data_IF_008062140580
#
_entry.id   IF_008062140580
#
_cell.length_a   1.000
_cell.length_b   1.000
_cell.length_c   1.000
_cell.angle_alpha   90.00
_cell.angle_beta   90.00
_cell.angle_gamma   90.00
#
_symmetry.space_group_name_H-M   'P 1'
#
loop_
_entity.id
_entity.type
_entity.pdbx_description
1 polymer ?
#
# COMPACT_ATOMS: atom_id res chain seq x y z
N UNK A 1 -4.69 8.75 35.61
CA UNK A 1 -3.11 9.15 36.24
C UNK A 1 -3.25 10.55 36.74
N UNK A 2 -3.44 10.92 38.00
CA UNK A 2 -3.53 12.42 38.16
C UNK A 2 -1.53 12.45 38.19
N UNK A 3 -1.19 13.44 37.64
CA UNK A 3 0.29 14.16 37.63
C UNK A 3 0.39 15.04 39.02
N UNK A 4 1.09 14.12 40.20
CA UNK A 4 1.16 15.32 40.99
C UNK A 4 2.78 16.10 40.49
N UNK A 5 2.28 17.59 40.79
CA UNK A 5 3.33 18.74 40.44
C UNK A 5 4.24 18.75 41.83
N UNK A 6 5.41 18.47 41.78
CA UNK A 6 6.57 18.52 42.75
C UNK A 6 6.42 20.09 42.28
N UNK A 7 6.09 21.15 43.42
CA UNK A 7 7.08 22.05 43.48
C UNK A 7 8.27 22.68 43.24
N UNK A 8 8.86 22.80 42.44
CA UNK A 8 10.48 23.45 42.38
C UNK A 8 11.33 22.06 41.36
N UNK A 9 10.80 21.56 40.58
CA UNK A 9 11.20 20.59 39.57
C UNK A 9 11.13 21.14 38.25
N UNK A 10 12.26 21.68 37.90
CA UNK A 10 12.36 21.31 36.04
C UNK A 10 11.78 20.45 35.39
N UNK A 11 10.50 20.79 34.61
CA UNK A 11 9.85 19.82 33.72
C UNK A 11 10.67 18.53 33.16
N UNK A 12 10.48 17.76 33.28
CA UNK A 12 11.44 16.18 32.81
C UNK A 12 10.96 16.41 30.87
N UNK A 13 10.07 17.08 30.50
CA UNK A 13 10.04 17.35 28.85
C UNK A 13 9.52 18.24 28.75
N UNK A 14 10.33 19.40 27.93
CA UNK A 14 10.06 20.78 27.23
C UNK A 14 9.76 20.59 25.87
N UNK A 15 7.99 20.68 25.56
CA UNK A 15 7.50 21.28 24.80
C UNK A 15 7.25 22.14 23.95
N UNK A 16 7.88 23.42 24.65
CA UNK A 16 7.97 24.36 23.69
C UNK A 16 9.02 24.71 22.73
N UNK A 17 9.64 23.70 22.31
CA UNK A 17 10.34 23.56 21.00
C UNK A 17 9.92 24.50 20.09
N UNK A 18 10.92 25.11 19.58
CA UNK A 18 10.88 25.61 18.12
C UNK A 18 11.00 25.07 17.36
N UNK A 19 11.37 23.82 16.67
CA UNK A 19 11.51 23.49 15.77
C UNK A 19 10.22 22.73 15.01
N UNK A 20 9.87 23.46 13.82
CA UNK A 20 9.08 22.63 13.06
C UNK A 20 9.62 21.72 12.45
N UNK A 21 8.51 20.40 13.01
CA UNK A 21 9.07 19.64 12.28
C UNK A 21 7.97 18.92 10.99
N UNK A 22 7.84 17.78 10.63
CA UNK A 22 7.39 17.51 9.43
C UNK A 22 5.99 17.36 10.06
N UNK A 23 5.23 18.02 8.69
CA UNK A 23 3.55 18.43 9.58
C UNK A 23 2.93 16.94 8.81
N UNK A 24 2.35 16.12 10.11
CA UNK A 24 1.69 15.21 9.55
C UNK A 24 0.15 15.30 8.98
N UNK A 25 0.13 14.93 7.83
CA UNK A 25 -1.56 14.99 7.66
C UNK A 25 -2.47 13.57 7.44
N UNK A 26 -1.94 12.18 7.30
CA UNK A 26 -3.22 11.68 7.28
C UNK A 26 -2.85 10.14 8.40
N UNK A 27 -3.90 9.68 8.64
CA UNK A 27 -3.97 8.26 8.63
C UNK A 27 -4.67 7.64 7.64
N UNK A 28 -4.79 6.79 7.88
CA UNK A 28 -5.20 5.92 6.13
C UNK A 28 -5.23 4.34 6.55
N UNK A 29 -5.92 3.76 5.67
CA UNK A 29 -5.96 2.34 5.40
C UNK A 29 -6.51 2.05 4.45
N UNK A 30 -6.12 0.34 4.05
CA UNK A 30 -6.53 -0.11 2.61
C UNK A 30 -7.69 -0.85 2.40
N UNK A 31 -8.18 -0.55 1.31
CA UNK A 31 -9.85 -0.69 1.08
C UNK A 31 -9.63 -1.88 0.20
N UNK A 32 -9.69 -2.84 0.79
CA UNK A 32 -9.40 -4.81 0.45
C UNK A 32 -10.52 -5.49 0.32
N UNK A 33 -10.72 -6.39 -0.94
CA UNK A 33 -11.97 -6.91 -1.12
C UNK A 33 -12.47 -8.37 0.67
N UNK A 34 -11.51 -8.49 1.08
CA UNK A 34 -11.32 -9.45 2.13
C UNK A 34 -11.62 -8.75 3.47
N UNK A 35 -11.36 -7.51 3.65
CA UNK A 35 -11.97 -6.42 4.52
C UNK A 35 -13.36 -6.80 4.06
N UNK A 36 -13.85 -6.27 3.49
CA UNK A 36 -15.38 -5.61 3.41
C UNK A 36 -16.25 -6.96 3.19
N UNK A 37 -15.68 -8.50 2.78
CA UNK A 37 -16.23 -9.60 3.42
C UNK A 37 -16.35 -9.78 4.57
N UNK A 38 -15.27 -9.40 5.29
CA UNK A 38 -15.20 -9.92 6.96
C UNK A 38 -16.44 -8.65 7.54
N UNK A 39 -16.33 -7.63 7.22
CA UNK A 39 -17.78 -6.27 7.37
C UNK A 39 -18.60 -7.30 7.41
N UNK A 40 -19.24 -7.71 6.42
CA UNK A 40 -20.30 -7.92 5.62
C UNK A 40 -20.63 -8.76 6.62
N UNK A 41 -20.25 -9.71 7.13
CA UNK A 41 -20.64 -11.35 8.03
C UNK A 41 -21.08 -10.93 9.49
N UNK A 42 -20.92 -9.11 9.66
CA UNK A 42 -21.75 -8.68 10.65
C UNK A 42 -22.91 -8.27 10.52
N UNK A 43 -23.61 -7.90 11.55
CA UNK A 43 -24.67 -7.73 11.41
C UNK A 43 -24.83 -5.72 11.29
N UNK A 44 -25.80 -5.04 10.30
CA UNK A 44 -25.80 -3.79 9.87
C UNK A 44 -25.41 -3.24 10.85
N UNK A 45 -26.24 -3.18 11.90
CA UNK A 45 -25.34 -2.05 12.95
C UNK A 45 -24.02 -2.05 13.67
N UNK A 46 -23.43 -3.57 14.17
CA UNK A 46 -22.22 -3.57 14.20
C UNK A 46 -21.13 -3.46 12.95
N UNK A 47 -21.44 -3.44 11.63
CA UNK A 47 -21.09 -3.07 10.78
C UNK A 47 -20.64 -1.12 10.83
N UNK A 48 -22.12 -0.41 10.84
CA UNK A 48 -22.17 0.66 10.92
C UNK A 48 -21.64 0.93 11.68
N UNK A 49 -21.80 0.80 12.91
CA UNK A 49 -20.72 0.98 14.15
C UNK A 49 -18.96 1.15 14.38
N UNK A 50 -18.93 -0.04 13.58
CA UNK A 50 -16.77 0.10 12.98
C UNK A 50 -17.13 0.92 12.07
N UNK A 51 -17.56 1.14 10.89
CA UNK A 51 -17.02 1.87 9.86
C UNK A 51 -16.55 3.48 10.31
N UNK A 52 -18.17 3.85 11.59
CA UNK A 52 -17.95 4.84 12.50
C UNK A 52 -16.98 5.25 12.62
N UNK A 53 -16.27 4.07 14.07
CA UNK A 53 -15.10 4.11 14.82
C UNK A 53 -14.25 4.45 14.20
N UNK A 54 -13.91 4.07 12.86
CA UNK A 54 -12.66 3.74 11.96
C UNK A 54 -12.79 5.07 10.73
N UNK A 55 -13.87 5.64 10.52
CA UNK A 55 -14.04 6.78 9.39
C UNK A 55 -14.42 8.48 9.71
N UNK A 56 -15.45 8.47 10.78
CA UNK A 56 -15.90 9.63 11.52
C UNK A 56 -14.44 10.48 11.69
N UNK A 57 -14.78 11.90 11.52
CA UNK A 57 -14.00 12.37 12.30
C UNK A 57 -14.03 12.66 13.84
N UNK A 58 -15.12 12.61 14.44
CA UNK A 58 -15.39 12.14 15.46
C UNK A 58 -15.09 11.03 16.08
N UNK A 59 -14.96 9.75 14.98
CA UNK A 59 -14.75 8.39 15.63
C UNK A 59 -13.09 8.32 15.97
N UNK A 60 -13.06 6.91 16.60
CA UNK A 60 -12.10 6.43 17.05
C UNK A 60 -10.75 6.30 16.66
N UNK A 61 -10.59 5.73 14.94
CA UNK A 61 -9.48 5.94 14.48
C UNK A 61 -9.44 7.16 13.27
N UNK A 62 -10.35 7.93 13.16
CA UNK A 62 -10.88 9.16 12.37
C UNK A 62 -9.41 9.33 10.79
N UNK A 63 -9.69 8.19 10.41
CA UNK A 63 -8.88 7.53 8.68
C UNK A 63 -9.86 8.49 7.76
N UNK A 64 -8.89 9.38 7.60
CA UNK A 64 -8.95 10.21 6.22
C UNK A 64 -8.56 10.04 5.02
N UNK A 65 -7.69 8.98 4.82
CA UNK A 65 -7.02 8.56 3.70
C UNK A 65 -7.03 6.68 3.30
N UNK A 66 -7.57 7.03 1.93
CA UNK A 66 -7.67 5.56 1.65
C UNK A 66 -6.82 4.60 0.37
N UNK A 67 -6.00 3.87 0.61
CA UNK A 67 -5.44 3.28 -0.44
C UNK A 67 -6.33 2.14 -1.11
N UNK A 68 -6.13 2.37 -2.18
CA UNK A 68 -6.90 1.63 -3.02
C UNK A 68 -5.92 0.76 -4.13
N UNK A 69 -6.32 -0.70 -4.30
CA UNK A 69 -5.52 -1.65 -5.11
C UNK A 69 -5.61 -1.12 -6.97
N UNK A 70 -4.89 -0.83 -7.69
CA UNK A 70 -5.57 -0.98 -9.46
C UNK A 70 -4.93 -2.26 -9.39
N UNK A 71 -6.10 -3.20 -9.64
CA UNK A 71 -6.61 -4.72 -10.05
C UNK A 71 -6.27 -5.35 -8.21
N UNK A 72 -6.19 -6.66 -8.95
CA UNK A 72 -5.89 -7.56 -7.32
C UNK A 72 -4.77 -7.26 -6.80
N UNK A 73 -5.02 -7.70 -5.36
CA UNK A 73 -4.04 -7.70 -4.21
C UNK A 73 -3.56 -9.20 -3.43
N UNK A 74 -2.54 -9.50 -2.39
CA UNK A 74 -2.99 -10.17 -1.95
C UNK A 74 -3.85 -11.22 -0.85
N UNK A 75 -4.93 -9.64 -0.75
CA UNK A 75 -6.13 -9.78 0.45
C UNK A 75 -7.69 -9.29 -1.32
N UNK A 76 -7.50 -10.00 -1.94
CA UNK A 76 -8.20 -10.00 -3.26
C UNK A 76 -8.53 -11.49 -2.87
N UNK A 77 -10.34 -11.10 -3.64
CA UNK A 77 -10.67 -12.74 -3.22
C UNK A 77 -10.09 -14.18 -4.20
N UNK A 78 -9.86 -13.14 -5.63
CA UNK A 78 -8.96 -14.23 -6.41
C UNK A 78 -8.01 -13.33 -7.64
N UNK A 79 -7.27 -13.66 -8.63
CA UNK A 79 -6.83 -13.21 -9.52
C UNK A 79 -7.86 -11.84 -10.47
N UNK A 80 -7.66 -10.75 -10.61
CA UNK A 80 -8.41 -10.06 -11.45
C UNK A 80 -7.11 -8.66 -11.93
N UNK A 81 -7.45 -8.37 -13.35
CA UNK A 81 -7.45 -7.21 -13.68
C UNK A 81 -8.25 -6.01 -14.36
N UNK A 82 -8.04 -4.92 -14.71
CA UNK A 82 -8.98 -4.16 -15.34
C UNK A 82 -9.55 -4.10 -17.20
N UNK A 83 -8.15 -5.30 -17.68
CA UNK A 83 -8.33 -5.42 -19.44
C UNK A 83 -7.26 -6.78 -19.05
N UNK A 84 -8.02 -7.62 -19.20
CA UNK A 84 -7.28 -8.92 -19.38
C UNK A 84 -6.82 -9.48 -20.90
N UNK A 85 -7.43 -8.79 -21.50
CA UNK A 85 -7.10 -8.79 -23.36
C UNK A 85 -6.13 -8.48 -23.85
N UNK A 86 -5.09 -9.38 -23.97
CA UNK A 86 -4.23 -9.52 -24.60
C UNK A 86 -3.60 -8.67 -25.74
N UNK A 87 -2.74 -7.76 -25.81
CA UNK A 87 -3.08 -7.24 -26.73
C UNK A 87 -3.69 -6.19 -27.20
N UNK A 88 -4.34 -5.76 -25.77
CA UNK A 88 -5.19 -4.40 -26.40
C UNK A 88 -4.85 -3.07 -25.76
N UNK A 89 -3.72 -3.06 -26.46
CA UNK A 89 -2.71 -1.98 -26.19
C UNK A 89 -3.57 -0.41 -26.41
N UNK A 90 -4.79 -0.49 -26.98
CA UNK A 90 -5.62 0.26 -26.80
C UNK A 90 -6.59 0.92 -25.76
N UNK A 91 -6.63 -0.21 -24.82
CA UNK A 91 -7.79 -0.48 -23.98
C UNK A 91 -9.00 -0.45 -23.64
N UNK A 92 -9.51 -0.92 -24.57
CA UNK A 92 -10.46 -0.62 -25.32
C UNK A 92 -11.72 -1.82 -24.05
N UNK A 93 -11.24 -2.65 -23.83
CA UNK A 93 -11.95 -3.76 -22.97
C UNK A 93 -11.63 -3.45 -21.36
N UNK A 94 -11.04 -2.35 -21.38
CA UNK A 94 -10.70 -1.60 -19.73
C UNK A 94 -12.12 -1.75 -19.22
N UNK A 95 -12.24 -2.41 -18.12
CA UNK A 95 -13.40 -1.89 -16.85
C UNK A 95 -13.01 -2.24 -15.55
N UNK A 96 -13.86 -1.58 -14.68
CA UNK A 96 -13.52 -1.80 -13.44
C UNK A 96 -14.70 -2.27 -12.58
N UNK A 97 -15.55 -3.23 -13.35
CA UNK A 97 -16.64 -4.23 -12.37
C UNK A 97 -16.60 -4.96 -11.95
N UNK A 98 -15.05 -5.43 -11.89
CA UNK A 98 -14.94 -6.50 -10.01
C UNK A 98 -14.79 -5.00 -9.43
N UNK A 99 -14.53 -3.90 -8.88
CA UNK A 99 -14.06 -3.16 -7.85
C UNK A 99 -15.54 -2.83 -7.49
N UNK A 100 -16.55 -2.98 -8.11
CA UNK A 100 -17.80 -2.57 -8.11
C UNK A 100 -18.36 -3.17 -7.59
N UNK A 101 -18.17 -4.54 -7.30
CA UNK A 101 -18.74 -5.95 -6.14
C UNK A 101 -17.96 -5.69 -5.09
N UNK A 102 -16.69 -5.16 -4.50
CA UNK A 102 -16.35 -4.46 -3.11
C UNK A 102 -15.94 -3.75 -2.78
N UNK A 103 -14.85 -2.99 -3.67
CA UNK A 103 -13.76 -1.81 -3.36
C UNK A 103 -15.14 -0.88 -3.61
N UNK A 104 -15.66 -0.82 -4.82
CA UNK A 104 -16.57 0.39 -4.59
C UNK A 104 -17.35 0.63 -3.56
N UNK A 105 -18.11 -0.02 -3.14
CA UNK A 105 -19.36 -0.61 -2.05
C UNK A 105 -18.23 0.16 -0.72
N UNK A 106 -17.59 -0.44 -0.57
CA UNK A 106 -16.75 -0.07 1.02
C UNK A 106 -16.22 0.89 0.83
N UNK A 107 -15.44 1.84 -0.10
CA UNK A 107 -15.22 3.07 -0.61
C UNK A 107 -16.32 3.83 0.26
N UNK A 108 -17.70 3.74 -0.64
CA UNK A 108 -18.84 4.07 -0.25
C UNK A 108 -19.24 4.24 1.19
N UNK A 109 -19.43 3.24 1.54
CA UNK A 109 -19.08 3.20 2.78
C UNK A 109 -18.76 4.04 4.12
N UNK A 110 -17.50 3.80 3.94
CA UNK A 110 -16.43 4.83 4.88
C UNK A 110 -16.74 6.08 4.09
N UNK A 111 -17.06 6.45 3.27
CA UNK A 111 -17.39 8.23 2.75
C UNK A 111 -18.72 8.20 3.64
N UNK A 112 -19.60 7.90 4.01
CA UNK A 112 -20.77 7.77 4.57
C UNK A 112 -20.66 8.50 5.86
N UNK A 113 -19.24 8.60 6.34
CA UNK A 113 -18.94 9.28 7.39
C UNK A 113 -17.96 10.04 7.51
N UNK A 114 -17.16 9.77 6.20
CA UNK A 114 -16.14 11.00 5.87
C UNK A 114 -16.48 11.36 4.19
N UNK A 115 -17.16 12.35 4.08
CA UNK A 115 -17.15 12.51 2.77
C UNK A 115 -15.45 13.29 1.81
N UNK A 116 -15.02 13.83 2.79
CA UNK A 116 -14.09 14.38 2.72
C UNK A 116 -12.82 13.68 2.54
N UNK A 117 -13.01 12.33 2.47
CA UNK A 117 -11.58 11.01 2.62
C UNK A 117 -10.98 11.63 0.76
N UNK A 118 -9.77 11.48 1.21
CA UNK A 118 -8.74 11.78 -0.12
C UNK A 118 -8.33 10.04 -0.17
N UNK A 119 -7.79 9.83 -1.47
CA UNK A 119 -7.24 8.17 -1.70
C UNK A 119 -6.27 8.40 -2.62
N UNK A 120 -5.21 7.36 -2.41
CA UNK A 120 -3.84 7.14 -3.17
C UNK A 120 -4.49 5.51 -4.04
N UNK A 121 -3.42 5.16 -4.91
CA UNK A 121 -3.43 4.22 -5.01
C UNK A 121 -2.19 3.46 -5.26
N UNK A 122 -1.92 1.88 -5.61
CA UNK A 122 -0.78 1.52 -6.45
C UNK A 122 -1.69 0.03 -6.74
N UNK A 123 -0.36 -0.38 -8.15
CA UNK A 123 -0.80 -1.93 -8.68
C UNK A 123 0.04 -3.18 -7.83
N UNK A 124 -0.13 -3.98 -7.34
CA UNK A 124 0.03 -5.20 -7.25
C UNK A 124 0.96 -5.83 -8.26
N UNK A 125 0.41 -6.08 -9.36
CA UNK A 125 0.66 -6.61 -10.61
C UNK A 125 0.01 -6.12 -11.93
N UNK A 126 0.62 -5.61 -13.01
CA UNK A 126 0.15 -5.22 -14.36
C UNK A 126 -1.37 -6.13 -14.64
N UNK A 127 -1.99 -6.00 -15.97
CA UNK A 127 -2.67 -7.51 -16.20
C UNK A 127 -1.63 -8.27 -16.87
N UNK A 128 -1.83 -9.62 -17.21
CA UNK A 128 -0.67 -10.21 -17.07
C UNK A 128 -0.01 -10.65 -18.39
N UNK A 129 -0.80 -10.04 -19.43
CA UNK A 129 -0.41 -10.06 -21.17
C UNK A 129 0.83 -9.18 -20.70
N UNK A 130 1.05 -8.26 -20.04
CA UNK A 130 1.77 -7.14 -20.10
C UNK A 130 3.32 -7.65 -19.15
N UNK A 131 3.19 -8.40 -18.53
CA UNK A 131 4.76 -9.40 -18.06
C UNK A 131 4.90 -10.39 -19.26
N UNK A 132 6.88 -10.32 -18.72
CA UNK A 132 7.23 -11.73 -19.40
C UNK A 132 7.02 -12.84 -19.47
N UNK A 133 6.55 -13.03 -17.73
CA UNK A 133 6.41 -14.41 -17.31
C UNK A 133 4.37 -14.56 -18.00
N UNK A 134 3.61 -13.89 -18.53
CA UNK A 134 2.75 -13.82 -19.19
C UNK A 134 1.52 -14.29 -17.58
N UNK A 135 1.42 -13.97 -16.48
CA UNK A 135 0.98 -14.69 -15.28
C UNK A 135 1.15 -13.09 -14.33
N UNK A 136 -0.11 -13.18 -13.35
CA UNK A 136 -0.19 -12.36 -12.52
C UNK A 136 0.79 -12.82 -11.06
N UNK A 137 1.73 -13.76 -10.95
CA UNK A 137 2.35 -13.61 -9.99
C UNK A 137 4.00 -13.52 -10.57
N UNK A 138 4.69 -13.13 -9.30
CA UNK A 138 6.71 -13.64 -9.13
C UNK A 138 6.77 -14.70 -10.06
N UNK A 139 6.15 -15.53 -9.10
CA UNK A 139 6.41 -16.97 -9.14
C UNK A 139 5.96 -17.95 -9.06
N UNK A 140 5.79 -19.36 -9.14
CA UNK A 140 5.12 -20.43 -9.01
C UNK A 140 5.08 -21.02 -7.35
N UNK A 141 4.27 -21.32 -7.51
CA UNK A 141 3.64 -21.80 -6.09
C UNK A 141 2.29 -22.89 -5.91
N UNK A 142 2.32 -23.43 -4.94
CA UNK A 142 0.84 -24.71 -4.80
C UNK A 142 -0.30 -23.89 -4.59
N UNK A 143 -0.30 -22.56 -4.63
CA UNK A 143 -1.68 -21.65 -4.01
C UNK A 143 -1.55 -20.69 -5.39
N UNK A 144 -1.27 -20.67 -6.29
CA UNK A 144 -1.26 -20.32 -7.52
C UNK A 144 -1.13 -21.59 -8.67
N UNK A 145 -1.64 -21.12 -9.96
CA UNK A 145 -2.06 -22.28 -10.89
C UNK A 145 -0.58 -22.09 -12.01
N UNK A 146 0.66 -21.08 -11.64
CA UNK A 146 1.16 -20.75 -12.52
C UNK A 146 2.46 -22.44 -12.83
N UNK A 147 2.32 -22.41 -13.80
CA UNK A 147 3.66 -23.46 -13.82
C UNK A 147 5.09 -22.95 -13.48
N UNK A 148 5.59 -23.85 -13.04
CA UNK A 148 6.98 -23.51 -12.63
C UNK A 148 8.53 -23.62 -13.73
N UNK A 149 7.69 -23.72 -15.22
CA UNK A 149 8.52 -23.52 -16.10
C UNK A 149 8.57 -22.22 -16.60
N UNK A 150 7.34 -21.50 -16.25
CA UNK A 150 7.14 -20.31 -15.93
C UNK A 150 7.95 -18.87 -15.53
N UNK A 151 8.74 -19.76 -14.70
CA UNK A 151 9.54 -18.94 -13.67
C UNK A 151 10.35 -18.46 -14.17
N UNK A 152 11.03 -16.97 -13.84
CA UNK A 152 11.89 -16.24 -14.79
C UNK A 152 12.78 -15.93 -13.43
N UNK A 153 14.27 -15.86 -13.94
CA UNK A 153 15.33 -15.69 -13.45
C UNK A 153 15.04 -14.28 -12.82
N UNK A 154 14.90 -13.97 -11.09
CA UNK A 154 14.62 -12.76 -10.88
C UNK A 154 16.32 -12.05 -10.18
N UNK A 155 16.87 -13.15 -9.60
CA UNK A 155 18.56 -12.85 -9.30
C UNK A 155 19.23 -13.59 -9.42
N UNK A 156 20.57 -12.82 -9.79
CA UNK A 156 21.62 -14.23 -10.17
C UNK A 156 21.82 -15.48 -10.12
N UNK A 157 21.62 -15.55 -8.52
CA UNK A 157 21.73 -16.96 -7.77
C UNK A 157 20.58 -17.98 -7.59
N UNK A 158 19.32 -17.07 -7.64
CA UNK A 158 17.94 -17.57 -7.76
C UNK A 158 17.56 -18.57 -6.78
N UNK A 159 18.40 -18.35 -5.88
CA UNK A 159 18.62 -19.85 -4.50
C UNK A 159 17.50 -19.43 -3.49
N UNK A 160 17.33 -18.01 -3.70
CA UNK A 160 16.26 -17.73 -2.54
C UNK A 160 14.80 -17.69 -3.16
N UNK A 161 14.45 -18.91 -3.04
CA UNK A 161 12.71 -18.64 -3.38
C UNK A 161 11.48 -19.27 -2.08
N UNK A 162 12.26 -18.18 -1.30
CA UNK A 162 11.42 -17.98 0.02
C UNK A 162 10.52 -16.52 0.21
N UNK A 163 9.24 -16.64 0.53
CA UNK A 163 8.67 -15.48 0.73
C UNK A 163 8.97 -14.66 2.21
N UNK A 164 9.54 -13.24 1.13
CA UNK A 164 10.05 -11.97 2.08
C UNK A 164 11.40 -12.49 2.66
N UNK A 165 12.39 -12.95 1.91
CA UNK A 165 13.70 -13.16 1.78
C UNK A 165 14.22 -12.12 0.93
N UNK A 166 14.80 -10.74 1.70
CA UNK A 166 15.48 -9.88 0.87
C UNK A 166 16.58 -10.21 0.26
N UNK A 167 16.35 -10.59 -1.12
CA UNK A 167 18.27 -10.98 -1.55
C UNK A 167 19.01 -10.23 -1.67
N UNK A 168 20.50 -10.36 -1.46
CA UNK A 168 21.27 -9.71 -1.03
C UNK A 168 21.88 -9.20 -2.62
N UNK A 169 21.46 -8.94 -3.59
CA UNK A 169 21.78 -8.77 -4.93
C UNK A 169 20.44 -7.95 -5.54
N UNK A 170 20.76 -7.36 -6.48
CA UNK A 170 19.60 -6.57 -7.73
C UNK A 170 18.66 -7.27 -7.88
N UNK A 171 17.79 -6.94 -8.40
CA UNK A 171 17.16 -7.40 -9.70
C UNK A 171 17.39 -7.58 -10.88
N UNK A 172 17.92 -8.73 -11.54
CA UNK A 172 18.37 -8.33 -12.89
C UNK A 172 17.30 -8.82 -13.77
N UNK A 173 15.77 -8.90 -13.88
CA UNK A 173 14.95 -8.73 -14.82
C UNK A 173 13.75 -7.70 -14.44
N UNK A 174 13.10 -7.16 -15.07
CA UNK A 174 12.15 -6.29 -15.09
C UNK A 174 10.87 -7.40 -15.89
N UNK A 175 9.87 -7.39 -14.71
CA UNK A 175 8.96 -8.61 -15.32
C UNK A 175 7.57 -7.68 -16.05
N UNK A 176 7.21 -6.52 -16.14
CA UNK A 176 7.58 -5.59 -16.92
C UNK A 176 7.82 -5.93 -18.08
N UNK A 177 7.19 -5.98 -19.05
CA UNK A 177 7.90 -5.84 -20.38
C UNK A 177 8.07 -4.54 -21.32
N UNK A 178 9.44 -4.28 -20.87
CA UNK A 178 10.05 -3.15 -21.51
C UNK A 178 10.17 -2.45 -22.94
N UNK A 179 9.10 -2.93 -23.99
CA UNK A 179 8.94 -2.38 -24.59
C UNK A 179 7.85 -1.63 -24.26
N UNK A 180 8.36 -0.16 -25.27
CA UNK A 180 8.33 1.40 -25.77
C UNK A 180 6.17 1.15 -25.59
N UNK A 181 5.90 0.50 -26.57
CA UNK A 181 4.16 0.46 -26.45
C UNK A 181 3.38 -0.26 -25.14
N UNK A 182 3.87 -1.75 -24.74
CA UNK A 182 3.62 -2.05 -23.54
C UNK A 182 3.92 -0.63 -22.14
N UNK A 183 5.04 -0.18 -21.98
CA UNK A 183 5.06 1.07 -21.51
C UNK A 183 4.22 2.33 -21.35
N UNK A 184 4.31 2.77 -22.98
CA UNK A 184 3.09 3.82 -23.10
C UNK A 184 1.35 3.10 -22.74
N UNK A 185 1.21 1.96 -22.85
CA UNK A 185 -0.17 1.20 -22.55
C UNK A 185 -0.62 1.40 -20.81
N UNK A 186 0.52 0.57 -20.36
CA UNK A 186 0.54 0.92 -18.79
C UNK A 186 0.29 1.89 -18.40
N UNK A 187 0.92 3.25 -18.73
CA UNK A 187 0.65 4.55 -18.26
C UNK A 187 -0.65 4.96 -18.38
N UNK A 188 -1.14 4.85 -19.89
CA UNK A 188 -2.78 5.11 -19.81
C UNK A 188 -3.29 4.28 -19.24
N UNK A 189 -3.19 3.36 -18.83
CA UNK A 189 -4.22 2.50 -17.83
C UNK A 189 -4.40 3.11 -16.62
N UNK A 190 -2.72 3.76 -15.83
CA UNK A 190 -3.44 4.50 -14.69
C UNK A 190 -4.22 5.47 -14.71
N UNK A 191 -4.13 6.40 -16.39
CA UNK A 191 -5.20 7.36 -16.37
C UNK A 191 -6.10 6.49 -16.52
N UNK A 192 -6.62 5.81 -16.92
CA UNK A 192 -7.82 5.18 -17.26
C UNK A 192 -8.94 4.82 -16.02
N UNK A 193 -7.77 3.87 -15.08
CA UNK A 193 -8.35 3.95 -13.79
C UNK A 193 -8.44 5.14 -12.82
N UNK A 194 -8.07 5.98 -12.99
CA UNK A 194 -8.44 7.50 -12.03
C UNK A 194 -9.29 8.14 -13.11
N UNK A 195 -9.59 8.05 -13.98
CA UNK A 195 -10.85 8.14 -14.77
C UNK A 195 -12.08 7.57 -14.18
N UNK A 196 -11.88 5.95 -14.37
CA UNK A 196 -13.22 5.38 -13.92
C UNK A 196 -13.24 5.39 -12.65
N UNK A 197 -12.70 5.48 -11.50
CA UNK A 197 -12.73 5.60 -9.93
C UNK A 197 -13.53 7.30 -9.74
N UNK A 198 -12.70 8.02 -10.60
CA UNK A 198 -13.05 9.84 -10.49
C UNK A 198 -15.31 9.55 -10.93
N UNK A 199 -15.50 9.13 -11.86
CA UNK A 199 -16.91 8.37 -12.68
C UNK A 199 -17.18 8.27 -11.52
N UNK A 200 -17.07 7.36 -10.16
CA UNK A 200 -17.60 6.91 -9.13
C UNK A 200 -17.74 7.85 -8.17
N UNK A 201 -17.24 9.02 -8.29
CA UNK A 201 -17.20 9.89 -6.62
C UNK A 201 -16.08 9.79 -6.31
N UNK A 202 -15.17 8.78 -6.30
CA UNK A 202 -13.65 8.33 -5.95
C UNK A 202 -12.85 9.33 -6.50
N UNK A 203 -12.43 10.46 -6.11
CA UNK A 203 -10.90 10.92 -7.20
C UNK A 203 -9.21 10.00 -6.56
N UNK A 204 -8.95 9.76 -7.12
CA UNK A 204 -7.32 9.43 -6.96
C UNK A 204 -6.89 10.69 -6.90
N UNK A 205 -5.84 11.22 -5.84
CA UNK A 205 -4.88 12.39 -5.80
C UNK A 205 -3.67 12.14 -5.94
N UNK A 206 -2.94 10.85 -5.82
CA UNK A 206 -2.22 9.98 -6.06
C UNK A 206 -1.45 8.90 -5.72
N UNK A 207 -0.40 8.41 -6.70
CA UNK A 207 -0.13 7.21 -7.17
C UNK A 207 1.14 7.20 -7.28
N UNK A 208 1.07 5.79 -6.92
CA UNK A 208 2.52 5.21 -6.98
C UNK A 208 2.39 3.97 -7.73
N UNK A 209 3.68 3.68 -8.44
CA UNK A 209 4.04 2.90 -9.77
C UNK A 209 3.86 1.27 -9.78
N UNK A 210 4.01 0.85 -8.49
CA UNK A 210 4.09 -0.50 -7.85
C UNK A 210 4.07 -1.01 -6.48
N UNK A 211 2.92 -1.95 -5.99
CA UNK A 211 3.11 -2.33 -5.10
C UNK A 211 4.82 -3.18 -4.83
N UNK A 212 5.84 -3.03 -4.04
CA UNK A 212 6.51 -4.20 -3.89
C UNK A 212 7.76 -4.55 -4.92
N UNK A 213 7.86 -3.15 -5.74
CA UNK A 213 8.59 -3.65 -7.10
C UNK A 213 9.71 -4.66 -7.06
N UNK A 214 10.27 -4.76 -5.51
CA UNK A 214 11.31 -5.98 -5.09
C UNK A 214 11.40 -7.43 -4.94
N UNK A 215 9.87 -7.71 -4.60
CA UNK A 215 9.30 -8.91 -4.04
C UNK A 215 9.16 -9.88 -5.24
N UNK A 216 9.63 -11.18 -4.68
CA UNK A 216 9.71 -12.47 -5.62
C UNK A 216 8.42 -13.56 -4.43
N UNK A 217 7.21 -13.04 -5.26
CA UNK A 217 5.84 -13.72 -4.44
C UNK A 217 4.76 -14.19 -5.11
N UNK A 218 4.35 -15.61 -4.91
CA UNK A 218 3.28 -16.08 -5.19
C UNK A 218 1.91 -15.55 -5.50
N UNK A 219 1.74 -14.27 -4.96
CA UNK A 219 0.60 -13.77 -4.89
C UNK A 219 0.66 -12.39 -6.39
N UNK A 220 -0.01 -11.42 -6.44
CA UNK A 220 -0.37 -10.58 -7.62
C UNK A 220 1.07 -9.84 -7.45
N UNK A 221 1.98 -9.66 -8.53
CA UNK A 221 2.92 -8.72 -8.21
C UNK A 221 4.03 -8.44 -9.67
N UNK A 222 4.72 -7.73 -9.51
CA UNK A 222 5.60 -7.32 -10.56
C UNK A 222 6.62 -6.71 -10.37
N UNK A 223 8.06 -7.55 -10.33
CA UNK A 223 9.46 -6.91 -10.49
C UNK A 223 10.20 -6.28 -11.19
N UNK A 224 10.58 -5.10 -10.46
CA UNK A 224 11.15 -4.02 -11.55
C UNK A 224 12.75 -3.94 -10.91
N UNK A 225 13.52 -4.04 -12.25
CA UNK A 225 15.15 -3.59 -12.18
C UNK A 225 14.92 -1.41 -11.38
N UNK A 226 15.99 -1.29 -10.71
CA UNK A 226 16.10 0.22 -10.52
C UNK A 226 15.76 0.62 -11.81
N UNK A 227 16.64 0.51 -12.92
CA UNK A 227 16.52 0.62 -14.32
C UNK A 227 15.48 1.34 -14.80
N UNK A 228 14.45 0.06 -14.93
CA UNK A 228 13.45 -0.38 -15.35
C UNK A 228 12.58 0.83 -14.79
N UNK A 229 12.50 0.84 -13.12
CA UNK A 229 11.50 1.91 -12.73
C UNK A 229 12.16 3.30 -13.12
N UNK A 230 13.42 3.66 -13.05
CA UNK A 230 13.77 4.78 -13.60
C UNK A 230 13.04 5.12 -15.09
N UNK A 231 13.17 4.36 -15.98
CA UNK A 231 12.63 4.49 -17.06
C UNK A 231 11.15 4.33 -17.35
N UNK A 232 10.15 3.81 -16.09
CA UNK A 232 8.87 4.07 -16.88
C UNK A 232 8.43 5.17 -15.77
N UNK A 233 9.20 5.52 -14.59
CA UNK A 233 8.18 6.59 -13.94
C UNK A 233 8.57 7.74 -14.64
N UNK A 234 9.66 8.12 -14.96
CA UNK A 234 10.36 9.31 -15.78
C UNK A 234 9.87 9.54 -17.28
N UNK A 235 10.22 8.37 -17.92
CA UNK A 235 9.81 8.59 -19.73
C UNK A 235 8.48 8.18 -19.84
N UNK A 236 7.27 7.69 -18.98
CA UNK A 236 6.20 7.36 -19.59
C UNK A 236 5.28 8.01 -18.80
N UNK A 237 5.31 7.31 -17.41
CA UNK A 237 4.20 7.62 -16.19
C UNK A 237 4.01 9.44 -15.94
N UNK A 238 5.14 9.45 -15.51
CA UNK A 238 5.03 11.00 -15.39
C UNK A 238 4.90 11.71 -16.45
N UNK A 239 5.00 12.10 -17.46
CA UNK A 239 4.61 12.70 -18.57
C UNK A 239 3.62 12.94 -19.17
N UNK A 240 2.84 11.17 -18.98
CA UNK A 240 1.73 10.66 -19.12
C UNK A 240 0.69 11.25 -18.47
N UNK A 241 0.23 11.01 -16.91
CA UNK A 241 -0.04 11.87 -15.94
C UNK A 241 -0.07 13.38 -15.91
N UNK A 242 0.86 14.07 -15.97
CA UNK A 242 1.56 15.56 -16.27
C UNK A 242 0.63 16.15 -17.31
N UNK A 243 0.05 15.25 -18.65
CA UNK A 243 -0.69 15.33 -19.48
C UNK A 243 -2.38 15.52 -19.39
N UNK A 244 -2.51 14.35 -18.70
CA UNK A 244 -3.71 14.05 -18.62
C UNK A 244 -4.36 14.58 -16.89
N UNK A 245 -3.60 13.94 -15.87
CA UNK A 245 -4.13 14.25 -14.61
C UNK A 245 -2.99 15.39 -13.86
N UNK A 246 -2.90 16.30 -14.54
CA UNK A 246 -1.78 17.29 -13.37
C UNK A 246 -1.69 17.48 -12.08
N UNK A 247 -3.47 17.25 -11.78
CA UNK A 247 -4.32 17.12 -10.55
C UNK A 247 -3.35 15.97 -9.53
N UNK A 248 -2.86 15.01 -10.57
CA UNK A 248 -2.60 13.46 -9.66
C UNK A 248 -1.32 13.81 -9.30
N UNK A 249 -0.45 13.63 -8.15
CA UNK A 249 0.48 13.11 -7.69
C UNK A 249 1.01 11.74 -7.81
N UNK A 250 2.74 11.82 -8.16
CA UNK A 250 3.44 10.85 -8.18
C UNK A 250 4.23 10.44 -7.50
N UNK A 251 4.44 9.52 -6.71
CA UNK A 251 5.50 9.53 -5.37
C UNK A 251 6.08 7.95 -5.99
N UNK A 252 6.97 7.53 -5.74
CA UNK A 252 8.22 6.74 -5.89
C UNK A 252 7.74 5.67 -4.51
N UNK A 253 7.63 4.11 -5.11
CA UNK A 253 6.84 3.25 -4.04
C UNK A 253 6.30 2.31 -4.54
N UNK A 254 5.97 1.34 -3.48
CA UNK A 254 5.44 0.97 -2.25
C UNK A 254 7.31 0.34 -2.12
N UNK A 255 8.53 0.47 -1.33
CA UNK A 255 9.53 -0.12 -1.33
C UNK A 255 9.48 -0.61 -0.02
N UNK A 256 9.60 -1.78 0.19
CA UNK A 256 9.35 -3.21 1.72
C UNK A 256 10.86 -3.79 1.73
N UNK A 257 11.92 -3.08 0.63
CA UNK A 257 13.20 -4.31 1.44
C UNK A 257 14.15 -3.16 2.30
N UNK A 258 14.87 -3.50 2.74
CA UNK A 258 15.95 -3.68 3.40
C UNK A 258 17.07 -3.05 2.22
N UNK A 259 17.04 -2.22 1.11
CA UNK A 259 17.84 -2.00 0.24
C UNK A 259 18.18 -0.56 -0.16
N UNK A 260 19.01 -0.28 0.35
CA UNK A 260 19.46 1.42 0.35
C UNK A 260 19.89 1.49 -0.74
N UNK A 261 20.84 0.27 -1.33
CA UNK A 261 21.29 0.45 -2.88
C UNK A 261 20.64 0.53 -4.09
N UNK A 262 19.32 -0.10 -4.04
CA UNK A 262 18.54 0.12 -5.04
C UNK A 262 17.70 1.15 -5.33
N UNK A 263 17.55 1.56 -3.86
CA UNK A 263 16.56 2.98 -4.04
C UNK A 263 17.13 3.96 -4.17
N UNK A 264 18.82 4.29 -3.84
CA UNK A 264 19.76 5.19 -4.01
C UNK A 264 19.71 5.42 -5.22
N UNK A 265 20.24 4.32 -6.26
CA UNK A 265 20.19 4.22 -7.67
C UNK A 265 19.52 4.79 -7.97
N UNK A 266 17.65 4.77 -8.05
CA UNK A 266 16.76 5.12 -8.45
C UNK A 266 16.79 6.63 -8.55
N UNK A 267 16.81 7.21 -6.63
CA UNK A 267 16.96 8.08 -6.53
C UNK A 267 17.70 8.84 -6.76
N UNK A 268 18.80 8.72 -7.51
CA UNK A 268 20.31 9.12 -7.83
C UNK A 268 19.81 10.06 -9.35
N UNK A 269 19.52 9.06 -9.81
CA UNK A 269 18.80 9.65 -11.49
C UNK A 269 18.45 11.19 -11.61
N UNK A 270 19.31 11.87 -12.07
CA UNK A 270 18.97 13.55 -12.17
C UNK A 270 17.53 14.34 -12.45
N UNK A 271 17.11 13.22 -13.40
CA UNK A 271 15.43 13.38 -13.96
C UNK A 271 14.12 12.83 -12.51
N UNK A 272 14.56 12.07 -12.02
CA UNK A 272 13.96 11.81 -11.31
C UNK A 272 13.05 13.23 -10.20
N UNK A 273 13.70 14.08 -9.80
CA UNK A 273 13.46 15.07 -8.70
C UNK A 273 11.88 15.99 -9.42
N UNK A 274 11.69 15.94 -10.96
CA UNK A 274 11.06 16.31 -11.83
C UNK A 274 9.77 15.65 -12.04
N UNK A 275 9.85 14.44 -11.73
CA UNK A 275 9.38 13.04 -12.32
C UNK A 275 7.80 12.76 -10.89
N UNK A 276 8.80 13.15 -9.68
CA UNK A 276 7.96 12.30 -8.65
C UNK A 276 8.39 13.54 -7.25
N UNK A 277 6.82 13.06 -6.39
CA UNK A 277 6.53 14.53 -5.40
C UNK A 277 7.38 13.43 -3.94
N UNK A 278 7.53 12.33 -4.04
CA UNK A 278 7.54 11.51 -2.51
C UNK A 278 8.44 10.50 -2.99
N UNK A 279 8.37 9.84 -1.83
CA UNK A 279 8.78 8.22 -1.94
C UNK A 279 8.07 7.74 -0.72
N UNK A 280 7.63 6.35 -0.78
CA UNK A 280 7.07 5.43 -0.21
C UNK A 280 7.56 4.45 0.24
N UNK A 281 7.74 4.19 2.05
CA UNK A 281 8.01 2.98 2.61
C UNK A 281 7.12 1.93 3.13
N UNK A 282 7.48 0.74 3.60
CA UNK A 282 6.98 -0.27 4.09
C UNK A 282 7.72 -1.05 4.78
N UNK A 283 7.14 -2.71 5.22
CA UNK A 283 7.88 -3.40 6.18
C UNK A 283 8.95 -3.03 6.35
N UNK A 284 10.38 -3.48 5.83
CA UNK A 284 11.46 -3.40 6.03
C UNK A 284 11.79 -2.33 5.10
N UNK A 285 11.45 -1.99 4.25
CA UNK A 285 11.80 -0.83 3.54
C UNK A 285 11.75 0.44 4.77
N UNK A 286 11.43 0.40 5.76
CA UNK A 286 11.00 1.48 6.58
C UNK A 286 12.26 1.69 7.80
N UNK A 287 13.11 0.48 7.50
CA UNK A 287 14.36 0.10 8.02
C UNK A 287 15.80 1.51 7.31
N UNK A 288 15.58 1.77 6.00
CA UNK A 288 16.34 2.87 5.36
C UNK A 288 15.96 3.86 5.22
N UNK A 289 14.61 4.20 5.43
CA UNK A 289 13.47 5.34 5.57
C UNK A 289 15.09 6.76 6.06
N UNK A 290 15.49 6.80 7.19
CA UNK A 290 16.15 7.54 7.67
C UNK A 290 17.90 8.22 7.00
N UNK A 291 18.23 6.68 6.60
CA UNK A 291 19.68 7.56 5.83
C UNK A 291 18.99 7.95 3.99
N UNK A 292 17.40 7.28 3.55
CA UNK A 292 17.25 7.76 2.12
C UNK A 292 16.71 9.50 2.57
N UNK A 293 15.84 9.64 3.36
CA UNK A 293 15.77 11.04 3.75
C UNK A 293 16.81 12.21 4.24
N UNK A 294 17.85 11.51 4.53
CA UNK A 294 19.11 12.50 5.10
C UNK A 294 19.86 12.50 3.73
N UNK A 295 19.90 11.72 3.02
CA UNK A 295 20.70 12.22 1.52
C UNK A 295 19.35 12.95 0.85
N UNK A 296 18.19 12.40 0.57
CA UNK A 296 17.29 13.30 -0.20
C UNK A 296 16.49 14.05 0.32
N UNK A 297 16.64 14.84 0.94
CA UNK A 297 15.76 15.71 2.00
C UNK A 297 14.25 16.78 0.87
N UNK A 298 14.84 16.70 0.13
CA UNK A 298 13.98 17.22 -1.13
C UNK A 298 12.34 16.18 -1.53
N UNK A 299 12.44 15.86 -1.21
CA UNK A 299 11.31 14.15 -1.21
C UNK A 299 10.48 14.46 0.13
N UNK A 300 8.88 14.16 -0.18
CA UNK A 300 7.96 14.11 1.14
C UNK A 300 8.16 12.60 1.18
N UNK A 301 8.20 12.23 2.35
CA UNK A 301 7.89 10.55 2.69
C UNK A 301 6.90 10.32 2.81
N UNK A 302 6.13 9.08 2.88
CA UNK A 302 5.23 8.15 3.91
C UNK A 302 4.84 6.85 4.33
N UNK A 303 4.61 6.35 4.88
CA UNK A 303 4.31 5.38 5.08
C UNK A 303 3.26 4.57 4.41
N UNK A 304 3.16 3.98 3.71
CA UNK A 304 2.32 2.73 2.66
C UNK A 304 1.78 1.77 3.16
N UNK A 305 2.06 1.09 4.04
CA UNK A 305 1.57 -0.34 4.39
C UNK A 305 2.33 -0.33 6.24
N UNK A 306 1.52 -1.11 7.02
CA UNK A 306 1.86 -1.47 7.85
C UNK A 306 2.01 -3.20 7.79
N UNK A 307 3.43 -3.40 8.63
CA UNK A 307 4.12 -4.87 8.90
C UNK A 307 2.79 -5.39 9.93
N UNK A 308 1.82 -5.94 9.19
CA UNK A 308 0.54 -6.83 9.74
C UNK A 308 0.68 -7.83 11.03
N UNK A 309 1.84 -8.69 10.99
CA UNK A 309 1.79 -9.73 11.95
C UNK A 309 1.98 -11.32 11.14
N UNK A 310 1.42 -12.17 11.81
CA UNK A 310 0.67 -13.24 11.13
C UNK A 310 -0.31 -14.13 11.24
N UNK A 311 -1.25 -13.40 12.18
CA UNK A 311 -2.55 -13.78 12.12
C UNK A 311 -2.85 -14.15 13.61
N UNK A 312 -2.20 -13.92 14.57
CA UNK A 312 -2.29 -14.05 16.16
C UNK A 312 -3.23 -13.22 16.54
N UNK A 313 -3.51 -11.49 15.97
CA UNK A 313 -3.87 -11.04 17.17
C UNK A 313 -3.93 -10.71 18.63
N UNK A 314 -2.41 -10.70 19.21
CA UNK A 314 -1.97 -10.27 20.34
C UNK A 314 -1.51 -9.05 20.50
N UNK A 315 -0.83 -8.85 21.89
CA UNK A 315 -0.23 -7.58 22.01
C UNK A 315 0.88 -7.34 21.50
N UNK A 316 1.74 -8.36 21.34
CA UNK A 316 2.98 -8.15 20.27
C UNK A 316 2.90 -7.30 19.10
N UNK A 317 1.71 -7.96 18.62
CA UNK A 317 1.49 -7.24 17.18
C UNK A 317 1.15 -5.31 17.62
N UNK A 318 0.93 -5.65 18.60
CA UNK A 318 0.01 -3.89 18.93
C UNK A 318 1.45 -2.95 19.61
N UNK A 319 2.25 -3.81 20.17
CA UNK A 319 3.49 -3.11 20.47
C UNK A 319 4.39 -3.07 19.56
N UNK A 320 4.75 -3.78 18.28
CA UNK A 320 5.39 -3.76 16.90
C UNK A 320 4.26 -2.44 16.15
N UNK A 321 2.72 -2.22 16.15
CA UNK A 321 2.60 -1.36 15.18
C UNK A 321 2.99 0.26 15.98
N UNK A 322 2.28 -0.13 17.74
CA UNK A 322 2.90 1.71 18.02
C UNK A 322 4.80 1.83 17.72
N UNK A 323 5.76 0.85 17.82
CA UNK A 323 6.94 1.10 18.01
C UNK A 323 7.11 1.50 16.09
N UNK A 324 6.51 1.08 14.78
CA UNK A 324 6.21 1.29 13.97
C UNK A 324 5.98 2.72 13.56
N UNK A 325 4.62 3.15 14.20
CA UNK A 325 4.61 4.32 14.44
C UNK A 325 5.36 5.49 14.30
N UNK A 326 5.80 5.44 15.80
CA UNK A 326 6.92 6.06 16.07
C UNK A 326 8.05 6.26 15.18
N UNK A 327 8.38 4.94 14.89
CA UNK A 327 9.66 4.93 13.45
C UNK A 327 9.22 6.15 12.50
N UNK A 328 8.48 5.73 11.89
CA UNK A 328 7.86 6.76 11.01
C UNK A 328 7.56 8.10 10.51
N UNK A 329 6.96 8.22 12.17
CA UNK A 329 6.48 9.64 12.14
C UNK A 329 7.65 10.28 12.53
N UNK A 330 9.05 10.01 13.67
CA UNK A 330 9.96 10.99 13.99
C UNK A 330 10.94 10.45 12.86
N UNK A 331 11.16 9.54 11.68
CA UNK A 331 11.56 10.18 10.45
C UNK A 331 10.86 11.05 9.52
N UNK A 332 9.75 11.81 9.52
CA UNK A 332 9.06 12.87 9.26
C UNK A 332 8.49 12.24 8.14
N UNK A 333 7.73 11.41 8.23
CA UNK A 333 6.46 10.48 7.12
C UNK A 333 5.20 11.26 7.22
N UNK A 334 4.69 11.87 6.36
CA UNK A 334 3.43 12.74 5.82
C UNK A 334 2.27 12.37 6.37
N UNK A 335 2.59 11.02 6.00
CA UNK A 335 1.21 10.33 6.09
C UNK A 335 1.28 8.54 6.44
N UNK A 336 0.37 7.77 7.12
CA UNK A 336 0.86 6.49 7.91
C UNK A 336 -0.62 5.36 7.51
N UNK A 337 -0.64 4.62 6.69
CA UNK A 337 -1.34 3.66 5.86
C UNK A 337 -1.76 2.65 6.66
N UNK A 338 -2.46 2.23 7.32
CA UNK A 338 -2.80 0.51 7.71
C UNK A 338 -3.07 0.04 6.65
N UNK A 339 -2.29 -1.56 6.82
CA UNK A 339 -3.18 -2.29 5.97
C UNK A 339 -4.37 -3.10 5.72
N UNK A 340 -4.59 -4.11 6.37
CA UNK A 340 -5.90 -4.89 6.65
C UNK A 340 -6.54 -4.14 8.11
N UNK A 341 -7.89 -3.69 8.13
CA UNK A 341 -8.48 -2.98 8.87
C UNK A 341 -9.28 -3.99 9.66
N UNK A 342 -9.75 -5.37 8.79
CA UNK A 342 -10.66 -6.14 9.31
C UNK A 342 -10.46 -7.42 8.56
N UNK A 343 -10.39 -8.70 9.00
CA UNK A 343 -10.05 -9.58 8.33
C UNK A 343 -11.07 -10.74 9.67
N UNK A 344 -10.98 -12.29 8.54
CA UNK A 344 -11.84 -13.09 9.42
C UNK A 344 -10.40 -14.18 9.88
N UNK A 345 -11.27 -14.39 11.43
CA UNK A 345 -10.21 -15.95 11.78
C UNK A 345 -8.92 -15.76 11.63
N UNK A 346 -7.99 -16.41 11.23
CA UNK A 346 -6.14 -16.19 11.31
C UNK A 346 -6.14 -14.97 10.11
N UNK A 347 -7.06 -14.77 9.39
CA UNK A 347 -6.84 -13.57 8.78
C UNK A 347 -5.92 -14.04 7.28
N UNK A 348 -6.30 -15.47 6.61
CA UNK A 348 -5.12 -15.72 5.59
C UNK A 348 -6.12 -15.88 4.29
N UNK A 349 -4.72 -15.37 3.38
CA UNK A 349 -5.78 -14.75 2.31
C UNK A 349 -5.72 -16.08 1.27
N UNK A 350 -6.45 -15.78 -0.20
CA UNK A 350 -6.18 -17.07 -0.94
C UNK A 350 -4.89 -17.60 -0.93
N UNK A 351 -3.70 -16.88 -0.80
CA UNK A 351 -2.16 -17.36 -1.49
C UNK A 351 -1.62 -17.97 -0.15
N UNK A 352 -2.79 -18.33 0.83
CA UNK A 352 -2.12 -18.78 1.96
C UNK A 352 -1.06 -18.37 3.03
N UNK A 353 -1.29 -16.56 3.02
CA UNK A 353 -0.95 -15.38 3.46
C UNK A 353 -1.62 -14.94 4.75
N UNK A 354 -1.06 -15.30 6.16
CA UNK A 354 -1.91 -14.80 6.75
C UNK A 354 -1.30 -13.25 7.60
N UNK A 355 -2.07 -12.46 8.03
CA UNK A 355 -2.08 -11.33 8.70
C UNK A 355 -2.92 -11.39 9.62
N UNK A 356 -2.81 -9.67 10.33
CA UNK A 356 -3.38 -9.15 11.34
C UNK A 356 -4.37 -8.18 10.67
N UNK A 357 -5.32 -7.57 11.48
CA UNK A 357 -6.15 -6.26 10.90
C UNK A 357 -6.27 -5.65 12.30
N UNK A 358 -6.86 -4.41 12.30
CA UNK A 358 -7.54 -3.59 13.27
C UNK A 358 -8.44 -4.12 13.72
N UNK A 359 -9.88 -4.98 13.20
CA UNK A 359 -10.22 -5.57 13.79
C UNK A 359 -10.66 -7.36 13.40
N UNK A 360 -10.94 -7.79 13.95
CA UNK A 360 -11.13 -9.54 13.93
C UNK A 360 -12.39 -10.02 13.97
N UNK A 361 -12.77 -10.48 13.05
CA UNK A 361 -14.23 -10.91 12.92
C UNK A 361 -14.08 -12.77 13.20
N UNK A 362 -14.86 -13.22 14.12
CA UNK A 362 -14.54 -14.87 13.90
C UNK A 362 -16.02 -15.01 13.14
N UNK A 363 -15.80 -15.99 12.20
CA UNK A 363 -16.81 -16.50 10.98
C UNK A 363 -18.00 -16.96 11.44
N UNK A 364 -17.74 -18.03 12.73
CA UNK A 364 -18.60 -18.77 13.31
C UNK A 364 -19.86 -18.22 14.37
N UNK A 365 -19.41 -17.51 14.77
CA UNK A 365 -20.11 -16.33 16.00
C UNK A 365 -20.35 -15.16 14.97
N UNK A 366 -19.75 -15.03 13.87
CA UNK A 366 -19.95 -13.43 13.39
C UNK A 366 -19.96 -11.99 14.59
N UNK A 367 -19.06 -12.27 15.05
CA UNK A 367 -18.93 -11.25 16.56
C UNK A 367 -17.16 -10.59 15.97
N UNK A 368 -17.13 -9.31 16.31
CA UNK A 368 -16.25 -8.49 15.85
C UNK A 368 -15.49 -8.29 17.33
N UNK A 369 -13.99 -8.43 17.41
CA UNK A 369 -13.25 -7.76 18.17
C UNK A 369 -11.81 -6.93 18.09
N UNK A 370 -11.88 -5.74 18.57
CA UNK A 370 -11.28 -4.72 18.22
C UNK A 370 -9.90 -5.44 18.60
N UNK A 371 -8.72 -5.31 18.28
CA UNK A 371 -7.21 -6.20 18.52
C UNK A 371 -6.43 -5.06 19.19
N UNK A 372 -5.09 -5.31 19.42
CA UNK A 372 -4.06 -4.35 20.15
C UNK A 372 -3.83 -3.62 19.33
N UNK A 373 -3.88 -3.76 17.77
CA UNK A 373 -3.35 -3.02 17.12
C UNK A 373 -4.38 -2.01 16.51
N UNK A 374 -5.76 -1.84 16.94
CA UNK A 374 -6.75 -0.98 16.84
C UNK A 374 -6.18 0.38 18.24
N UNK A 375 -6.11 -0.11 19.21
CA UNK A 375 -5.65 0.59 19.87
C UNK A 375 -4.38 1.27 20.00
N UNK A 376 -3.45 0.52 19.65
CA UNK A 376 -1.66 1.41 19.22
C UNK A 376 -2.50 2.55 18.21
N UNK A 377 -3.02 2.20 17.05
CA UNK A 377 -3.38 3.43 15.92
C UNK A 377 -4.05 4.15 16.47
N UNK A 378 -5.24 3.78 17.62
CA UNK A 378 -6.45 4.79 18.18
C UNK A 378 -5.34 5.86 19.06
N UNK A 379 -4.60 5.59 19.85
CA UNK A 379 -3.58 6.31 20.60
C UNK A 379 -2.92 7.86 19.61
N UNK A 380 -2.32 7.08 18.64
CA UNK A 380 -1.66 8.37 17.91
C UNK A 380 -3.04 9.20 16.91
N UNK A 381 -3.94 8.08 15.95
CA UNK A 381 -4.69 8.78 15.10
C UNK A 381 -5.70 9.80 15.70
N UNK A 382 -5.85 9.70 17.74
CA UNK A 382 -7.25 10.85 18.05
C UNK A 382 -6.59 12.35 18.10
N UNK A 383 -4.89 12.07 18.38
CA UNK A 383 -3.84 13.20 19.09
C UNK A 383 -3.53 13.67 18.02
N UNK A 384 -3.17 13.26 16.72
CA UNK A 384 -1.96 13.06 16.08
C UNK A 384 -2.61 13.99 14.46
#
# INVERSE_FOLDING_TARGET
VKLQSSAGQTPLLDISGTEEGTTFKAWGTTFNELCWDALNMLTRDEQDDLLKKMFSPEGELRFNRGRISMNANDYARDWYSCDEVSGDFQLKYFNINRDKLAIIPFVRAAQKYNPDMTFWMSPWSPPSWMKINNDYPVRSDRTNKMSPLSDVVLYEDNTETRDNVFPRQLAVNDYMIQDPRYLQTYANYFCKFIDAYKEQGIPIDMIMYQNEAYSYTPYPGCAWTAEGTVRFNVEYLAPTLKKHHPEVTLYLGTFNANRYDYVDKILSDPRMPQSVQGVGFQWEGGQILPKIRAKYPQYKYMQTESECGGGTFDWRAGEHTFHLINHYLGNGCEEYTFWNNTLCDNGESPWGWKQNALIHVDSKTRTATLTPEYYAVRHYSQFV
#
